data_IF_562284951987
#
_entry.id   IF_562284951987
#
_cell.length_a   1.000
_cell.length_b   1.000
_cell.length_c   1.000
_cell.angle_alpha   90.00
_cell.angle_beta   90.00
_cell.angle_gamma   90.00
#
_symmetry.space_group_name_H-M   'P 1'
#
loop_
_entity.id
_entity.type
_entity.pdbx_description
1 polymer ?
#
# COMPACT_ATOMS: atom_id res chain seq x y z
N UNK A 1 6.86 -10.23 -30.45
CA UNK A 1 7.90 -10.46 -28.94
C UNK A 1 9.00 -9.85 -29.61
N UNK A 2 9.32 -8.64 -28.95
CA UNK A 2 10.40 -7.81 -28.55
C UNK A 2 11.37 -8.14 -27.51
N UNK A 3 12.01 -7.96 -27.19
CA UNK A 3 13.62 -8.38 -26.16
C UNK A 3 13.86 -6.85 -25.82
N UNK A 4 14.16 -6.41 -24.71
CA UNK A 4 14.44 -4.93 -24.29
C UNK A 4 15.69 -5.43 -23.25
N UNK A 5 16.76 -4.71 -23.08
CA UNK A 5 17.49 -4.84 -22.11
C UNK A 5 17.51 -3.29 -21.01
N UNK A 6 18.10 -3.34 -19.78
CA UNK A 6 17.66 -2.28 -19.09
C UNK A 6 19.08 -2.57 -17.93
N UNK A 7 19.78 -1.92 -17.60
CA UNK A 7 20.79 -2.03 -16.28
C UNK A 7 19.72 -2.11 -15.22
N UNK A 8 18.79 -1.19 -14.91
CA UNK A 8 17.37 -1.31 -13.96
C UNK A 8 15.92 -1.04 -14.22
N UNK A 9 15.70 -2.03 -13.42
CA UNK A 9 14.12 -2.41 -14.00
C UNK A 9 13.55 -2.00 -12.68
N UNK A 10 12.51 -1.29 -12.21
CA UNK A 10 11.46 -1.49 -11.34
C UNK A 10 10.41 -1.91 -11.78
N UNK A 11 9.75 -3.28 -10.98
CA UNK A 11 8.39 -3.90 -11.80
C UNK A 11 7.79 -3.60 -10.55
N UNK A 12 6.58 -2.72 -11.31
CA UNK A 12 5.68 -1.95 -10.06
C UNK A 12 6.23 -0.34 -10.58
N UNK A 13 4.52 -0.29 -10.39
CA UNK A 13 4.70 1.28 -10.63
C UNK A 13 3.61 2.34 -9.92
N UNK A 14 4.15 1.89 -8.56
CA UNK A 14 3.18 2.79 -7.45
C UNK A 14 4.03 3.64 -7.01
N UNK A 15 4.07 3.81 -5.19
CA UNK A 15 4.56 5.28 -4.50
C UNK A 15 6.10 4.80 -4.60
N UNK A 16 6.23 3.52 -3.87
CA UNK A 16 7.88 3.15 -3.91
C UNK A 16 8.49 3.65 -5.30
N UNK A 17 7.97 3.35 -6.57
CA UNK A 17 8.39 3.05 -7.79
C UNK A 17 9.25 4.74 -8.03
N UNK A 18 7.93 5.37 -7.95
CA UNK A 18 7.91 6.98 -8.18
C UNK A 18 9.31 7.58 -7.48
N UNK A 19 9.17 6.92 -5.94
CA UNK A 19 10.10 7.69 -5.14
C UNK A 19 11.35 7.13 -5.62
N UNK A 20 11.55 5.85 -5.69
CA UNK A 20 12.84 5.37 -6.02
C UNK A 20 13.85 5.98 -7.43
N UNK A 21 12.54 6.38 -8.39
CA UNK A 21 12.92 6.79 -9.70
C UNK A 21 13.79 8.36 -9.49
N UNK A 22 12.92 8.78 -8.59
CA UNK A 22 13.50 10.11 -8.04
C UNK A 22 14.84 9.85 -7.18
N UNK A 23 15.22 9.16 -6.57
CA UNK A 23 16.38 8.75 -5.94
C UNK A 23 17.36 8.25 -7.19
N UNK A 24 16.95 7.82 -7.97
CA UNK A 24 17.79 7.16 -9.26
C UNK A 24 18.28 8.49 -9.89
N UNK A 25 17.27 9.55 -10.37
CA UNK A 25 17.70 10.71 -10.56
C UNK A 25 18.60 11.64 -9.87
N UNK A 26 18.64 11.55 -8.57
CA UNK A 26 19.47 12.26 -7.84
C UNK A 26 20.88 11.53 -7.47
N UNK A 27 20.98 10.57 -7.92
CA UNK A 27 22.31 9.76 -8.08
C UNK A 27 22.99 9.32 -9.47
N UNK A 28 22.22 10.72 -10.61
CA UNK A 28 22.72 10.19 -11.47
C UNK A 28 22.62 9.24 -12.28
N UNK A 29 21.20 8.73 -12.66
CA UNK A 29 21.25 7.35 -13.50
C UNK A 29 21.24 8.27 -14.46
N UNK A 30 21.79 7.20 -15.78
CA UNK A 30 21.67 7.53 -17.19
C UNK A 30 20.80 7.28 -17.85
N UNK A 31 20.42 8.22 -19.07
CA UNK A 31 19.60 8.10 -19.78
C UNK A 31 19.22 6.32 -20.30
N UNK A 32 18.29 6.10 -20.44
CA UNK A 32 18.06 4.72 -21.24
C UNK A 32 18.35 3.67 -19.79
N UNK A 33 19.07 3.90 -18.82
CA UNK A 33 19.63 2.73 -17.83
C UNK A 33 18.51 2.39 -17.32
N UNK A 34 17.67 2.98 -16.76
CA UNK A 34 16.12 3.12 -15.79
C UNK A 34 14.98 2.82 -16.56
N UNK A 35 14.43 1.59 -16.18
CA UNK A 35 13.13 1.32 -17.04
C UNK A 35 11.99 1.03 -15.37
N UNK A 36 10.84 1.45 -15.52
CA UNK A 36 9.79 1.18 -14.96
C UNK A 36 8.80 0.27 -15.32
N UNK A 37 8.35 -0.89 -15.24
CA UNK A 37 6.70 -1.25 -15.73
C UNK A 37 5.88 -1.27 -14.36
N UNK A 38 4.76 -0.63 -15.30
CA UNK A 38 3.48 -0.74 -14.45
C UNK A 38 2.48 -1.47 -15.41
N UNK A 39 1.77 -2.29 -14.51
CA UNK A 39 0.27 -3.00 -15.35
C UNK A 39 -0.30 -2.13 -15.52
N UNK A 40 -0.91 -0.74 -14.68
CA UNK A 40 -1.47 0.55 -14.58
C UNK A 40 -1.68 0.87 -16.15
N UNK A 41 -2.58 1.55 -17.00
CA UNK A 41 -2.45 2.26 -17.81
C UNK A 41 -1.61 4.26 -17.51
N UNK A 42 -1.97 4.24 -16.32
CA UNK A 42 -1.72 5.67 -16.24
C UNK A 42 -0.65 5.43 -14.97
N UNK A 43 0.77 6.59 -15.03
CA UNK A 43 1.49 6.66 -14.39
C UNK A 43 1.35 6.94 -13.11
N UNK A 44 0.96 6.34 -11.96
CA UNK A 44 -0.10 6.30 -11.02
C UNK A 44 1.49 6.29 -9.30
N UNK A 45 0.40 7.49 -8.72
CA UNK A 45 1.22 8.11 -7.47
C UNK A 45 0.65 8.38 -6.55
N UNK A 46 -0.61 7.84 -5.77
CA UNK A 46 -0.77 7.93 -4.16
C UNK A 46 -1.66 7.21 -4.19
N UNK A 47 -1.30 6.04 -3.00
CA UNK A 47 -3.04 5.02 -2.67
C UNK A 47 -3.83 5.54 -2.03
N UNK A 48 -3.38 6.66 -0.91
CA UNK A 48 -3.88 7.46 0.01
C UNK A 48 -5.09 8.40 -0.53
N UNK A 49 -4.90 9.03 -2.10
CA UNK A 49 -5.72 9.69 -2.55
C UNK A 49 -7.05 9.25 -3.40
N UNK A 50 -6.82 8.03 -3.44
CA UNK A 50 -8.12 6.92 -3.89
C UNK A 50 -9.51 7.59 -3.19
N UNK A 51 -9.54 7.44 -1.87
CA UNK A 51 -11.07 7.53 -1.03
C UNK A 51 -10.71 9.00 -1.51
N UNK A 52 -9.82 10.13 -1.56
CA UNK A 52 -10.22 11.22 -1.64
C UNK A 52 -10.94 11.59 -3.28
N UNK A 53 -10.56 10.75 -3.89
CA UNK A 53 -11.46 10.70 -5.50
C UNK A 53 -12.80 10.54 -5.72
N UNK A 54 -13.10 9.76 -4.07
CA UNK A 54 -14.84 9.15 -3.87
C UNK A 54 -15.30 10.07 -3.04
N UNK A 55 -14.69 11.04 -2.23
CA UNK A 55 -15.37 11.79 -1.22
C UNK A 55 -15.57 13.48 -1.67
N UNK A 56 -14.91 13.70 -2.88
CA UNK A 56 -15.30 15.16 -3.12
C UNK A 56 -16.28 15.54 -4.27
N UNK A 57 -17.38 14.72 -3.86
CA UNK A 57 -18.61 14.73 -4.72
C UNK A 57 -19.63 16.22 -3.80
N UNK A 58 -19.13 16.18 -2.45
CA UNK A 58 -19.63 17.52 -1.68
C UNK A 58 -18.63 17.90 -0.50
N UNK A 59 -18.40 18.87 -0.21
CA UNK A 59 -17.66 19.38 1.01
C UNK A 59 -16.35 18.72 1.46
N UNK A 60 -14.51 19.80 1.36
CA UNK A 60 -14.00 19.81 2.28
C UNK A 60 -13.61 19.78 3.58
N UNK A 61 -13.49 18.35 4.13
CA UNK A 61 -12.73 18.47 5.36
C UNK A 61 -12.39 17.10 5.07
N UNK A 62 -10.71 16.58 5.30
CA UNK A 62 -9.97 15.80 5.47
C UNK A 62 -9.27 15.38 4.12
N UNK A 63 -8.17 15.61 3.44
CA UNK A 63 -6.51 15.06 4.62
C UNK A 63 -5.99 16.50 4.63
N UNK A 64 -4.91 16.38 5.53
CA UNK A 64 -4.55 17.73 6.41
C UNK A 64 -2.96 18.14 5.20
N UNK A 65 -2.97 17.80 4.11
CA UNK A 65 -1.35 17.84 2.97
C UNK A 65 -2.00 18.76 1.94
N UNK A 66 -2.84 18.14 1.32
CA UNK A 66 -3.12 19.07 0.02
C UNK A 66 -4.20 20.42 0.83
N UNK A 67 -4.56 20.51 2.19
CA UNK A 67 -4.95 21.64 2.85
C UNK A 67 -4.15 23.10 3.23
N UNK A 68 -2.58 22.67 3.05
CA UNK A 68 -2.10 23.34 3.90
C UNK A 68 -1.04 24.60 2.34
N UNK A 69 -1.20 23.81 1.34
CA UNK A 69 -0.90 24.69 0.12
C UNK A 69 -1.72 25.04 -1.02
N UNK A 70 -2.76 24.66 -1.04
CA UNK A 70 -3.45 24.50 -2.36
C UNK A 70 -4.36 26.25 -1.80
N UNK A 71 -4.38 27.33 -3.44
CA UNK A 71 -5.31 28.17 -2.51
C UNK A 71 -7.11 27.56 -2.63
N UNK A 72 -7.65 28.21 -1.87
CA UNK A 72 -8.76 27.89 -1.28
C UNK A 72 -9.99 28.41 -2.41
N UNK A 73 -9.41 28.14 -3.88
CA UNK A 73 -10.43 28.32 -5.37
C UNK A 73 -10.62 27.04 -5.93
N UNK A 74 -10.03 25.82 -5.63
CA UNK A 74 -9.66 25.00 -6.38
C UNK A 74 -11.36 24.01 -6.33
N UNK A 75 -12.38 24.35 -6.48
CA UNK A 75 -13.48 23.40 -6.83
C UNK A 75 -12.95 22.33 -7.37
N UNK A 76 -13.06 20.74 -7.03
CA UNK A 76 -12.82 19.93 -7.59
C UNK A 76 -12.43 18.94 -6.78
N UNK A 77 -13.09 17.41 -7.53
CA UNK A 77 -12.40 15.96 -6.65
C UNK A 77 -10.76 15.82 -7.53
N UNK A 78 -10.15 15.11 -6.48
CA UNK A 78 -8.75 15.03 -7.30
C UNK A 78 -8.66 14.44 -8.27
N UNK A 79 -7.85 14.42 -9.08
CA UNK A 79 -7.59 14.13 -10.77
C UNK A 79 -6.57 14.03 -11.07
N UNK A 80 -5.88 13.17 -12.12
CA UNK A 80 -4.28 13.06 -12.51
C UNK A 80 -4.66 14.43 -13.03
N UNK A 81 -3.19 14.98 -13.59
CA UNK A 81 -2.10 14.54 -12.78
C UNK A 81 -1.90 15.27 -11.70
N UNK A 82 -2.89 15.97 -10.79
CA UNK A 82 -2.51 16.70 -9.51
C UNK A 82 -2.15 16.44 -8.04
N UNK A 83 -2.08 14.47 -8.48
CA UNK A 83 -1.75 14.14 -7.36
C UNK A 83 -0.20 13.24 -7.99
N UNK A 84 0.28 13.39 -8.57
CA UNK A 84 1.63 12.71 -9.27
C UNK A 84 2.85 12.18 -8.00
N UNK A 85 2.97 11.95 -7.64
CA UNK A 85 4.68 11.71 -6.69
C UNK A 85 5.39 12.83 -7.24
N UNK A 86 6.18 13.29 -6.24
CA UNK A 86 6.07 13.30 -4.77
C UNK A 86 5.05 14.48 -4.29
N UNK A 87 4.03 15.06 -4.82
CA UNK A 87 3.87 16.11 -4.39
C UNK A 87 2.91 15.87 -2.85
N UNK A 88 2.59 14.80 -2.55
CA UNK A 88 2.48 13.81 -0.64
C UNK A 88 3.38 14.14 0.04
N UNK A 89 4.69 14.46 0.24
CA UNK A 89 5.71 14.66 1.02
C UNK A 89 6.09 16.32 0.78
N UNK A 90 5.43 17.17 0.08
CA UNK A 90 5.75 18.38 -0.34
C UNK A 90 7.12 18.50 -1.24
N UNK A 91 7.13 17.21 -2.21
CA UNK A 91 8.35 17.31 -3.16
C UNK A 91 7.41 17.89 -4.65
N UNK A 92 8.47 18.01 -5.50
CA UNK A 92 7.92 18.25 -7.19
C UNK A 92 7.20 16.94 -7.74
N UNK A 93 6.13 17.47 -8.41
CA UNK A 93 5.00 16.65 -9.26
C UNK A 93 6.40 15.82 -10.58
N UNK A 94 6.08 14.52 -10.25
CA UNK A 94 7.20 13.96 -11.50
C UNK A 94 5.65 13.40 -12.78
N UNK A 95 5.49 14.09 -13.39
CA UNK A 95 4.52 14.06 -14.46
C UNK A 95 5.45 13.01 -15.13
N UNK A 96 4.23 12.31 -16.68
CA UNK A 96 4.78 11.00 -17.39
C UNK A 96 5.92 12.17 -17.97
N UNK A 97 5.81 13.10 -18.56
CA UNK A 97 6.81 14.32 -19.25
C UNK A 97 8.27 14.13 -18.55
N UNK A 98 8.48 14.23 -16.80
CA UNK A 98 9.24 14.46 -16.56
C UNK A 98 10.05 13.03 -16.63
N UNK A 99 9.78 11.83 -16.56
CA UNK A 99 10.35 10.39 -16.96
C UNK A 99 11.05 10.57 -18.68
N UNK A 100 10.51 10.96 -19.08
CA UNK A 100 11.16 11.20 -20.68
C UNK A 100 12.83 11.96 -20.47
N UNK A 101 12.37 13.56 -19.99
CA UNK A 101 13.22 14.49 -19.91
C UNK A 101 14.54 13.59 -19.27
N UNK A 102 14.07 12.49 -17.67
CA UNK A 102 15.30 11.89 -17.81
C UNK A 102 15.55 10.89 -18.13
N UNK A 103 15.40 10.43 -19.36
CA UNK A 103 15.65 9.51 -19.82
C UNK A 103 15.06 8.16 -19.47
N UNK A 104 14.20 8.11 -18.47
CA UNK A 104 13.88 7.09 -17.52
C UNK A 104 12.16 6.14 -18.40
N UNK A 105 12.38 5.27 -18.88
CA UNK A 105 11.84 4.29 -19.26
C UNK A 105 10.52 4.07 -18.60
N UNK A 106 9.47 4.54 -18.95
CA UNK A 106 7.81 3.77 -18.26
C UNK A 106 7.81 2.94 -19.61
N UNK A 107 7.41 1.86 -18.83
CA UNK A 107 6.39 0.80 -19.40
C UNK A 107 4.79 0.43 -18.98
N UNK A 108 4.35 1.09 -19.59
CA UNK A 108 2.66 1.24 -18.85
C UNK A 108 1.82 0.21 -19.41
N UNK A 109 0.31 -0.22 -18.67
CA UNK A 109 -0.09 -1.26 -19.13
C UNK A 109 0.44 -2.84 -19.48
N UNK A 110 1.53 -2.96 -18.76
CA UNK A 110 2.66 -4.30 -19.27
C UNK A 110 2.33 -4.98 -17.69
N UNK A 111 1.52 -5.92 -17.37
CA UNK A 111 1.80 -6.76 -16.59
C UNK A 111 2.55 -8.07 -16.90
N UNK A 112 3.49 -8.37 -15.85
CA UNK A 112 4.75 -8.74 -15.91
C UNK A 112 4.29 -10.28 -15.16
N UNK A 113 4.01 -11.21 -16.16
CA UNK A 113 3.44 -13.08 -15.45
C UNK A 113 4.28 -14.15 -15.32
N UNK A 114 5.83 -13.77 -15.45
CA UNK A 114 6.55 -14.27 -15.56
C UNK A 114 7.38 -13.74 -14.77
N UNK A 115 8.41 -14.28 -13.73
CA UNK A 115 10.27 -13.63 -13.27
C UNK A 115 11.10 -14.80 -13.44
N UNK A 116 11.86 -14.86 -14.09
CA UNK A 116 13.47 -15.75 -13.91
C UNK A 116 14.38 -15.07 -13.29
N UNK A 117 14.77 -15.23 -11.57
CA UNK A 117 15.92 -14.42 -11.16
C UNK A 117 17.38 -14.85 -11.97
N UNK A 118 17.26 -16.16 -12.14
CA UNK A 118 18.46 -17.09 -12.29
C UNK A 118 19.00 -15.71 -13.86
N UNK A 119 18.08 -16.10 -14.91
CA UNK A 119 18.49 -15.76 -16.16
C UNK A 119 17.95 -14.06 -16.14
N UNK A 120 17.48 -13.67 -15.03
CA UNK A 120 17.52 -12.50 -15.02
C UNK A 120 16.27 -11.81 -16.32
N UNK A 121 15.30 -12.49 -16.25
CA UNK A 121 14.77 -12.18 -17.16
C UNK A 121 12.73 -11.92 -16.83
N UNK A 122 12.22 -10.95 -16.98
CA UNK A 122 11.06 -10.53 -16.83
C UNK A 122 9.91 -11.02 -18.31
N UNK A 123 8.81 -11.45 -18.37
CA UNK A 123 7.91 -11.60 -19.50
C UNK A 123 6.62 -11.23 -19.07
N UNK A 124 6.33 -10.16 -20.02
CA UNK A 124 4.82 -9.78 -20.07
C UNK A 124 3.64 -10.73 -20.37
N UNK A 125 2.56 -10.58 -19.90
CA UNK A 125 1.34 -11.61 -20.71
C UNK A 125 1.47 -11.34 -21.85
N UNK A 126 1.67 -10.04 -22.49
CA UNK A 126 1.87 -10.11 -24.26
C UNK A 126 3.02 -10.88 -24.94
N UNK A 127 4.08 -11.57 -23.88
CA UNK A 127 4.87 -12.41 -24.53
C UNK A 127 6.44 -11.39 -24.67
N UNK A 128 6.82 -10.39 -24.32
CA UNK A 128 7.39 -9.15 -24.70
C UNK A 128 8.53 -9.65 -23.45
N UNK A 129 9.70 -9.75 -23.87
CA UNK A 129 10.87 -10.32 -22.75
C UNK A 129 11.59 -8.66 -22.29
N UNK A 130 11.83 -8.51 -21.14
CA UNK A 130 12.81 -7.76 -20.55
C UNK A 130 14.07 -8.25 -19.49
N UNK A 131 15.47 -8.34 -20.10
CA UNK A 131 16.17 -8.51 -19.05
C UNK A 131 16.73 -7.50 -18.23
N UNK A 132 17.02 -7.57 -17.10
CA UNK A 132 17.78 -6.49 -16.70
C UNK A 132 19.02 -7.38 -15.65
N UNK A 133 20.22 -5.76 -14.83
CA UNK A 133 20.85 -6.24 -14.41
C UNK A 133 20.47 -6.43 -12.87
N UNK A 134 19.76 -5.36 -12.48
CA UNK A 134 19.13 -5.25 -11.09
C UNK A 134 18.33 -5.19 -11.48
N UNK A 135 17.14 -6.00 -10.64
CA UNK A 135 15.94 -6.23 -10.19
C UNK A 135 15.16 -5.44 -8.95
N UNK A 136 14.34 -3.97 -8.74
CA UNK A 136 13.50 -3.79 -7.70
C UNK A 136 12.26 -3.74 -7.77
N UNK A 137 12.19 -4.50 -6.73
CA UNK A 137 10.18 -5.49 -6.60
C UNK A 137 9.87 -4.60 -5.93
N UNK A 138 8.79 -3.77 -6.54
CA UNK A 138 8.11 -2.76 -5.86
C UNK A 138 6.45 -3.10 -6.42
N UNK A 139 6.15 -4.31 -6.42
CA UNK A 139 4.85 -4.97 -7.20
C UNK A 139 3.56 -4.92 -5.96
N UNK A 140 3.82 -4.28 -4.45
CA UNK A 140 2.95 -4.01 -3.57
C UNK A 140 2.17 -4.62 -3.27
N UNK A 141 0.62 -4.55 -3.34
CA UNK A 141 -0.27 -5.47 -2.19
C UNK A 141 -1.60 -5.93 -3.64
N UNK A 142 -2.56 -6.90 -3.27
CA UNK A 142 -3.28 -6.75 -3.91
C UNK A 142 -4.58 -7.29 -2.59
N UNK A 143 -6.23 -6.64 -2.94
CA UNK A 143 -6.98 -6.78 -2.08
C UNK A 143 -7.52 -8.09 -1.50
N UNK A 144 -7.83 -8.62 -0.45
CA UNK A 144 -8.40 -10.08 0.10
C UNK A 144 -9.84 -9.96 -0.70
N UNK A 145 -10.09 -10.91 -1.20
CA UNK A 145 -11.28 -10.81 -2.35
C UNK A 145 -12.40 -11.28 -1.36
N UNK A 146 -13.82 -11.24 -1.21
CA UNK A 146 -14.77 -12.06 -0.45
C UNK A 146 -15.22 -14.06 -1.00
N UNK A 147 -14.63 -13.56 -2.41
CA UNK A 147 -14.31 -15.01 -3.00
C UNK A 147 -13.15 -15.72 -2.43
N UNK A 148 -12.50 -15.41 -1.79
CA UNK A 148 -11.33 -15.46 -1.28
C UNK A 148 -11.61 -16.57 0.04
N UNK A 149 -12.98 -16.26 0.37
CA UNK A 149 -13.73 -16.86 1.80
C UNK A 149 -14.85 -17.65 1.50
N UNK A 150 -14.99 -17.85 0.42
CA UNK A 150 -16.16 -18.92 -0.38
C UNK A 150 -17.67 -18.50 0.01
N UNK A 151 -17.35 -16.92 -0.16
CA UNK A 151 -18.47 -16.05 0.33
C UNK A 151 -19.54 -16.48 -1.01
N UNK A 152 -20.85 -17.06 -0.77
CA UNK A 152 -21.69 -16.74 -1.91
C UNK A 152 -22.26 -15.30 -2.73
N UNK A 153 -21.90 -15.03 -3.72
CA UNK A 153 -22.65 -14.27 -4.71
C UNK A 153 -21.60 -12.47 -4.56
N UNK A 154 -20.64 -13.16 -3.71
CA UNK A 154 -19.32 -12.25 -4.00
C UNK A 154 -19.33 -11.47 -5.11
N UNK A 155 -19.79 -12.67 -6.62
CA UNK A 155 -18.89 -11.86 -7.75
C UNK A 155 -20.41 -10.94 -8.34
N UNK A 156 -20.95 -10.80 -7.95
CA UNK A 156 -22.31 -9.93 -8.34
C UNK A 156 -21.97 -8.63 -9.00
N UNK A 157 -22.94 -7.95 -9.49
CA UNK A 157 -22.69 -6.71 -10.17
C UNK A 157 -22.69 -5.54 -8.32
N UNK A 158 -22.15 -4.39 -8.46
CA UNK A 158 -22.21 -3.26 -7.71
C UNK A 158 -21.43 -4.01 -6.24
N UNK A 159 -20.65 -5.08 -6.45
CA UNK A 159 -19.61 -5.38 -5.16
C UNK A 159 -18.40 -4.74 -5.36
N UNK A 160 -17.82 -3.58 -4.75
CA UNK A 160 -16.71 -3.08 -5.04
C UNK A 160 -15.41 -3.26 -4.69
N UNK A 161 -14.27 -3.39 -4.92
CA UNK A 161 -13.06 -2.67 -3.90
C UNK A 161 -12.36 -1.93 -4.24
N UNK A 162 -11.43 -0.90 -3.39
CA UNK A 162 -10.48 -0.30 -4.08
C UNK A 162 -9.23 -0.46 -3.67
N UNK A 163 -8.58 -0.52 -4.67
CA UNK A 163 -7.27 -0.30 -4.91
C UNK A 163 -6.39 0.16 -5.41
N UNK A 164 -6.85 0.35 -6.90
CA UNK A 164 -6.47 1.21 -7.94
C UNK A 164 -7.30 2.10 -8.74
N UNK A 165 -6.54 2.65 -9.59
CA UNK A 165 -7.29 4.34 -9.87
C UNK A 165 -8.98 3.60 -10.49
N UNK A 166 -8.63 2.99 -11.86
CA UNK A 166 -9.82 1.91 -12.43
C UNK A 166 -10.93 1.69 -11.49
N UNK A 167 -10.02 1.05 -9.54
CA UNK A 167 -12.06 0.67 -9.08
C UNK A 167 -12.10 2.33 -8.24
N UNK A 168 -11.18 2.93 -8.19
CA UNK A 168 -11.85 4.55 -7.80
C UNK A 168 -13.18 4.70 -8.47
N UNK A 169 -12.85 4.61 -10.21
CA UNK A 169 -13.41 5.37 -11.06
C UNK A 169 -14.84 4.90 -11.48
N UNK A 170 -14.66 3.62 -11.20
CA UNK A 170 -15.83 2.52 -11.11
C UNK A 170 -16.88 2.92 -9.98
N UNK A 171 -16.05 3.08 -8.55
CA UNK A 171 -16.84 3.49 -7.59
C UNK A 171 -17.52 4.90 -7.97
N UNK A 172 -17.08 5.84 -8.28
CA UNK A 172 -17.38 7.16 -8.32
C UNK A 172 -18.41 7.08 -9.51
N UNK A 173 -18.19 6.13 -9.94
CA UNK A 173 -19.36 6.07 -10.97
C UNK A 173 -20.44 5.95 -10.87
N UNK A 174 -20.83 4.22 -9.99
CA UNK A 174 -21.67 3.83 -9.19
C UNK A 174 -22.30 4.53 -7.99
N UNK A 175 -21.37 5.43 -7.33
CA UNK A 175 -21.71 6.58 -6.32
C UNK A 175 -23.02 7.73 -7.48
N UNK A 176 -22.44 7.98 -8.22
CA UNK A 176 -23.18 9.15 -9.07
C UNK A 176 -24.64 8.31 -9.63
N UNK A 177 -24.69 6.97 -9.88
CA UNK A 177 -25.71 6.69 -10.80
C UNK A 177 -27.14 5.98 -9.35
N UNK A 178 -26.23 5.72 -7.90
CA UNK A 178 -26.71 5.19 -7.09
C UNK A 178 -27.55 6.17 -5.89
N UNK A 179 -27.49 7.71 -6.58
CA UNK A 179 -27.68 8.50 -5.05
C UNK A 179 -28.64 8.54 -4.36
N UNK A 180 -28.59 8.56 -3.11
CA UNK A 180 -29.66 8.24 -1.99
C UNK A 180 -29.91 6.95 -1.81
N UNK A 181 -29.15 6.01 -2.34
CA UNK A 181 -29.40 4.48 -2.12
C UNK A 181 -28.82 4.06 -1.01
N UNK A 182 -28.41 2.86 -0.92
CA UNK A 182 -27.84 1.32 0.86
C UNK A 182 -26.42 1.41 0.17
N UNK A 183 -25.60 2.06 1.55
CA UNK A 183 -24.17 1.22 0.41
C UNK A 183 -24.28 0.29 2.35
N UNK A 184 -23.78 -1.14 1.83
CA UNK A 184 -23.14 -1.71 2.63
C UNK A 184 -21.37 -1.77 2.65
N UNK A 185 -20.64 -1.34 3.58
CA UNK A 185 -19.23 -1.30 3.77
C UNK A 185 -18.70 -2.42 4.24
N UNK A 186 -17.80 -3.30 4.38
CA UNK A 186 -17.35 -4.40 4.64
C UNK A 186 -16.15 -4.39 5.20
N UNK A 187 -15.78 -4.61 6.00
CA UNK A 187 -14.61 -4.42 7.04
C UNK A 187 -14.29 -3.39 8.17
N UNK A 188 -13.51 -3.06 9.13
CA UNK A 188 -13.84 -2.15 10.23
C UNK A 188 -12.32 -1.52 9.70
N UNK A 189 -11.44 -1.96 9.36
CA UNK A 189 -10.08 -0.87 9.10
C UNK A 189 -10.37 0.41 8.87
N UNK A 190 -9.19 1.01 8.27
CA UNK A 190 -9.34 2.23 7.76
C UNK A 190 -9.82 2.51 6.62
N UNK A 191 -9.48 2.09 5.47
CA UNK A 191 -10.61 1.76 4.03
C UNK A 191 -12.04 1.67 4.63
N UNK A 192 -12.16 1.09 5.53
CA UNK A 192 -13.95 0.70 5.43
C UNK A 192 -14.32 2.17 6.31
N UNK A 193 -13.81 2.55 7.15
CA UNK A 193 -13.85 3.96 7.75
C UNK A 193 -13.68 5.08 7.15
N UNK A 194 -12.54 5.32 6.22
CA UNK A 194 -13.03 6.14 4.93
C UNK A 194 -13.86 5.81 3.91
N UNK A 195 -13.99 4.72 3.34
CA UNK A 195 -15.16 4.66 2.67
C UNK A 195 -16.77 5.22 3.07
N UNK A 196 -16.76 4.96 4.00
CA UNK A 196 -18.34 4.66 5.12
C UNK A 196 -18.19 6.47 5.04
N UNK A 197 -17.30 7.25 5.35
CA UNK A 197 -17.51 8.36 5.66
C UNK A 197 -17.67 9.03 4.25
N UNK A 198 -16.83 8.59 3.61
CA UNK A 198 -17.11 9.45 1.30
C UNK A 198 -18.23 8.57 1.27
N UNK A 199 -18.68 7.90 1.63
CA UNK A 199 -20.23 7.46 1.30
C UNK A 199 -21.02 8.44 1.93
N UNK A 200 -21.13 8.42 3.09
CA UNK A 200 -21.98 9.31 4.22
C UNK A 200 -22.68 10.82 3.53
N UNK A 201 -20.71 11.64 2.88
CA UNK A 201 -20.93 12.64 2.07
C UNK A 201 -21.18 12.31 1.11
N UNK A 202 -21.37 11.45 0.30
CA UNK A 202 -22.26 11.01 -0.80
C UNK A 202 -23.79 10.92 -0.53
N UNK A 203 -24.70 11.07 0.68
CA UNK A 203 -25.80 11.26 0.94
C UNK A 203 -26.59 9.46 0.81
N UNK A 204 -25.85 8.68 0.88
CA UNK A 204 -25.74 7.29 1.38
C UNK A 204 -26.76 6.80 2.57
N UNK A 205 -27.34 6.10 2.36
CA UNK A 205 -27.68 5.45 3.69
C UNK A 205 -26.55 4.36 4.38
N UNK A 206 -25.47 4.05 4.63
CA UNK A 206 -24.65 3.30 5.39
C UNK A 206 -24.51 2.19 6.46
N UNK A 207 -24.39 1.31 6.00
CA UNK A 207 -24.19 0.62 7.23
C UNK A 207 -22.69 -0.02 7.29
N UNK A 208 -22.02 -0.41 8.23
CA UNK A 208 -20.46 -0.85 8.24
C UNK A 208 -20.34 -1.84 9.06
N UNK A 209 -20.20 -2.91 8.42
CA UNK A 209 -19.74 -4.67 9.14
C UNK A 209 -18.74 -5.24 9.15
N UNK A 210 -18.28 -5.54 10.22
CA UNK A 210 -16.95 -6.48 10.44
C UNK A 210 -16.85 -7.45 11.73
N UNK A 211 -16.33 -8.52 12.06
CA UNK A 211 -16.26 -9.14 12.48
C UNK A 211 -15.71 -8.89 13.93
N UNK A 212 -14.60 -7.58 14.05
CA UNK A 212 -14.03 -7.45 15.38
C UNK A 212 -15.23 -6.45 16.14
N UNK A 213 -14.65 -6.31 17.55
CA UNK A 213 -15.12 -6.11 18.39
C UNK A 213 -15.16 -4.98 18.68
N UNK A 214 -14.14 -3.93 17.64
CA UNK A 214 -13.87 -2.65 17.33
C UNK A 214 -13.00 -2.42 16.34
N UNK A 215 -13.45 -1.08 15.60
CA UNK A 215 -12.66 -0.50 14.61
C UNK A 215 -11.32 -0.43 14.50
N UNK A 216 -10.39 -0.50 13.45
CA UNK A 216 -8.99 -0.72 13.55
C UNK A 216 -8.44 -1.67 14.61
N UNK A 217 -8.69 -2.36 14.96
CA UNK A 217 -8.25 -3.45 15.53
C UNK A 217 -6.83 -3.44 15.27
N UNK A 218 -6.43 -3.09 14.75
CA UNK A 218 -4.57 -3.60 14.65
C UNK A 218 -3.56 -2.50 15.55
N UNK A 219 -4.58 -1.33 15.50
CA UNK A 219 -3.88 -0.60 15.96
C UNK A 219 -4.43 0.69 16.98
N UNK A 220 -6.07 0.75 16.75
CA UNK A 220 -6.63 1.39 17.85
C UNK A 220 -7.22 0.60 19.15
N UNK A 221 -6.80 1.24 20.54
CA UNK A 221 -7.64 0.16 21.56
C UNK A 221 -9.37 0.60 21.62
N UNK A 222 -10.01 0.28 22.72
CA UNK A 222 -11.37 0.49 22.42
C UNK A 222 -11.95 1.98 23.09
N UNK A 223 -11.34 2.18 23.81
CA UNK A 223 -11.54 3.63 23.85
C UNK A 223 -11.16 4.28 23.12
N UNK A 224 -10.43 4.66 22.07
CA UNK A 224 -10.08 5.36 20.87
C UNK A 224 -11.55 5.19 19.97
N UNK A 225 -11.15 3.60 19.50
CA UNK A 225 -12.38 3.29 18.74
C UNK A 225 -13.99 3.12 18.73
N UNK A 226 -14.56 3.35 20.38
CA UNK A 226 -15.52 3.94 20.72
C UNK A 226 -15.75 5.42 20.45
N UNK A 227 -14.77 6.35 20.83
CA UNK A 227 -14.25 7.58 19.38
C UNK A 227 -15.45 7.40 18.35
N UNK A 228 -14.31 7.26 17.83
CA UNK A 228 -14.74 6.58 16.38
C UNK A 228 -15.61 6.13 15.93
N UNK A 229 -16.44 5.14 16.42
CA UNK A 229 -17.70 4.89 16.16
C UNK A 229 -18.92 5.43 16.79
N UNK A 230 -18.81 6.74 17.85
CA UNK A 230 -19.49 6.84 18.64
C UNK A 230 -19.67 8.22 17.41
N UNK A 231 -18.89 8.73 16.84
CA UNK A 231 -18.75 10.02 16.11
C UNK A 231 -19.59 9.57 14.41
N UNK A 232 -19.18 8.32 14.04
CA UNK A 232 -19.64 7.84 12.80
C UNK A 232 -21.11 7.03 12.92
N UNK A 233 -21.79 6.94 14.38
CA UNK A 233 -23.03 6.73 14.26
C UNK A 233 -23.67 8.23 14.50
N UNK A 234 -23.51 9.02 14.99
CA UNK A 234 -23.98 10.70 14.85
C UNK A 234 -23.95 11.04 13.47
N UNK A 235 -23.01 10.49 12.76
CA UNK A 235 -22.67 10.96 11.15
C UNK A 235 -23.52 10.15 10.51
N UNK A 236 -24.69 9.33 11.00
CA UNK A 236 -26.03 8.26 10.81
C UNK A 236 -24.84 7.37 9.68
N UNK A 237 -23.63 6.63 9.88
CA UNK A 237 -23.35 5.12 9.70
C UNK A 237 -23.73 4.58 11.08
N UNK A 238 -24.65 2.73 10.76
CA UNK A 238 -25.24 2.04 11.20
C UNK A 238 -24.07 1.19 11.32
N UNK A 239 -23.18 0.61 12.57
CA UNK A 239 -22.89 -0.22 12.38
C UNK A 239 -22.84 -1.35 13.18
N UNK A 240 -22.32 -2.13 12.63
CA UNK A 240 -22.67 -3.77 12.73
C UNK A 240 -21.09 -4.78 12.66
N UNK A 241 -21.31 -4.72 14.73
CA UNK A 241 -19.95 -5.79 14.99
C UNK A 241 -20.31 -7.34 15.09
N UNK A 242 -19.08 -7.78 15.15
CA UNK A 242 -19.39 -8.98 16.02
C UNK A 242 -19.64 -10.41 15.11
N UNK A 243 -19.90 -10.03 13.08
CA UNK A 243 -20.27 -10.63 12.41
C UNK A 243 -19.86 -10.63 11.29
N UNK A 244 -19.70 -11.21 10.31
CA UNK A 244 -19.62 -10.89 8.87
C UNK A 244 -20.51 -11.69 7.74
N UNK A 245 -20.10 -11.30 6.59
CA UNK A 245 -20.91 -11.35 5.37
C UNK A 245 -21.48 -12.67 5.22
N UNK A 246 -22.05 -12.69 5.05
CA UNK A 246 -22.31 -15.20 4.58
C UNK A 246 -23.01 -14.83 3.28
N UNK A 247 -23.45 -14.30 2.81
CA UNK A 247 -23.62 -14.54 1.36
C UNK A 247 -24.33 -13.31 0.52
N UNK A 248 -24.31 -13.14 -0.42
CA UNK A 248 -25.27 -11.73 -1.00
C UNK A 248 -26.17 -12.31 -2.08
N UNK A 249 -27.03 -11.49 -1.97
CA UNK A 249 -29.15 -11.81 -3.21
C UNK A 249 -28.64 -10.66 -4.10
N UNK A 250 -28.80 -11.21 -5.61
CA UNK A 250 -29.44 -10.02 -6.33
C UNK A 250 -30.72 -9.93 -6.32
N UNK A 251 -31.03 -9.11 -7.44
CA UNK A 251 -31.87 -8.74 -8.22
C UNK A 251 -31.96 -9.07 -9.64
N UNK A 252 -33.08 -8.91 -10.49
CA UNK A 252 -33.47 -9.38 -11.59
C UNK A 252 -32.06 -9.19 -12.39
N UNK A 253 -31.53 -7.88 -12.42
CA UNK A 253 -30.54 -7.93 -12.91
C UNK A 253 -28.96 -7.60 -12.67
N UNK A 254 -28.82 -9.00 -11.98
CA UNK A 254 -27.85 -9.26 -11.66
C UNK A 254 -26.72 -8.25 -10.70
N UNK A 255 -27.34 -7.38 -9.94
CA UNK A 255 -26.51 -6.69 -9.30
C UNK A 255 -26.97 -7.09 -7.82
N UNK A 256 -26.03 -6.47 -6.60
CA UNK A 256 -26.51 -7.00 -5.02
C UNK A 256 -27.59 -5.98 -4.72
N UNK A 257 -28.98 -6.81 -4.00
CA UNK A 257 -29.96 -6.14 -3.20
C UNK A 257 -29.89 -6.63 -1.75
N UNK A 258 -29.35 -7.49 -1.21
CA UNK A 258 -29.30 -7.97 -0.20
C UNK A 258 -27.98 -8.53 0.52
N UNK A 259 -27.78 -8.40 1.84
CA UNK A 259 -26.74 -8.97 1.62
C UNK A 259 -26.74 -9.86 3.24
N UNK A 260 -26.65 -11.17 3.31
CA UNK A 260 -26.95 -11.93 4.32
C UNK A 260 -25.89 -11.73 5.64
N UNK A 261 -25.88 -11.71 6.90
CA UNK A 261 -24.88 -11.86 7.85
C UNK A 261 -25.20 -13.23 8.59
N UNK A 262 -23.69 -13.38 8.93
CA UNK A 262 -23.80 -14.34 9.60
C UNK A 262 -24.33 -15.01 11.32
N UNK A 263 -25.01 -13.83 11.64
CA UNK A 263 -25.35 -14.31 12.69
C UNK A 263 -27.22 -13.87 12.40
N UNK A 264 -27.51 -13.78 11.16
CA UNK A 264 -29.13 -14.03 10.58
C UNK A 264 -29.59 -12.53 10.50
N UNK A 265 -29.22 -11.62 10.44
CA UNK A 265 -29.79 -10.68 9.92
C UNK A 265 -29.33 -10.46 8.34
N UNK A 266 -29.98 -9.27 7.99
CA UNK A 266 -30.24 -9.28 6.23
C UNK A 266 -30.21 -7.83 6.38
N UNK A 267 -29.52 -7.08 5.57
CA UNK A 267 -29.18 -5.40 5.23
C UNK A 267 -29.54 -5.43 3.75
N UNK A 268 -30.17 -4.83 3.27
CA UNK A 268 -30.41 -3.95 1.97
C UNK A 268 -29.55 -3.03 1.48
N UNK A 269 -28.96 -3.47 0.42
CA UNK A 269 -27.86 -2.70 -0.45
C UNK A 269 -27.72 -2.32 -1.90
N UNK A 270 -27.73 -1.39 -2.59
CA UNK A 270 -27.99 -1.26 -3.82
C UNK A 270 -26.60 -1.04 -4.42
N UNK A 271 -25.72 -1.34 -3.12
CA UNK A 271 -23.85 -0.88 -3.36
C UNK A 271 -23.23 -1.60 -2.05
N UNK A 272 -22.20 -2.61 -2.54
CA UNK A 272 -21.29 -3.13 -1.56
C UNK A 272 -19.63 -2.52 -2.08
N UNK A 273 -19.12 -2.32 -1.19
CA UNK A 273 -17.97 -1.87 -0.95
C UNK A 273 -16.81 -2.29 -0.24
N UNK A 274 -15.92 -3.21 -0.21
CA UNK A 274 -14.88 -4.07 0.56
C UNK A 274 -13.95 -3.52 0.78
N UNK A 275 -13.34 -3.71 1.96
CA UNK A 275 -12.14 -3.79 2.47
C UNK A 275 -11.36 -4.51 3.87
N UNK A 276 -11.66 -5.63 3.50
CA UNK A 276 -10.72 -6.75 4.14
C UNK A 276 -9.59 -6.96 4.46
N UNK A 277 -8.87 -6.26 4.02
CA UNK A 277 -7.79 -6.56 4.22
C UNK A 277 -7.03 -7.04 3.04
N UNK A 278 -5.28 -7.06 2.89
CA UNK A 278 -4.53 -7.21 1.69
C UNK A 278 -3.69 -8.08 1.77
N UNK A 279 -2.50 -8.72 0.64
CA UNK A 279 -2.01 -9.35 0.85
C UNK A 279 -0.89 -9.07 0.21
N UNK A 280 0.66 -9.37 0.17
CA UNK A 280 1.82 -9.13 -1.03
C UNK A 280 1.68 -9.66 -2.19
N UNK A 281 1.92 -8.69 -3.05
CA UNK A 281 2.13 -9.75 -4.52
C UNK A 281 3.16 -10.03 -5.22
N UNK A 282 3.53 -11.28 -4.52
CA UNK A 282 4.96 -12.23 -4.65
C UNK A 282 4.37 -12.87 -5.20
N UNK A 283 3.38 -13.65 -5.79
CA UNK A 283 3.30 -14.66 -6.98
C UNK A 283 4.87 -15.10 -8.01
N UNK A 284 4.82 -14.29 -8.30
CA UNK A 284 5.97 -14.18 -9.26
C UNK A 284 7.29 -15.00 -9.17
N UNK A 285 7.70 -14.80 -7.77
CA UNK A 285 9.15 -14.82 -6.97
C UNK A 285 9.17 -16.07 -6.06
N UNK A 286 7.52 -16.59 -6.07
CA UNK A 286 7.69 -17.66 -5.50
C UNK A 286 8.50 -19.28 -5.35
N UNK A 287 9.57 -19.52 -4.31
CA UNK A 287 10.58 -20.21 -4.87
C UNK A 287 11.70 -19.76 -5.15
N UNK A 288 11.36 -18.78 -5.84
CA UNK A 288 13.24 -18.33 -6.11
C UNK A 288 13.85 -17.42 -5.16
N UNK A 289 12.98 -16.93 -3.86
CA UNK A 289 13.74 -15.92 -2.91
C UNK A 289 12.67 -16.34 -1.67
N UNK A 290 13.51 -16.17 -0.57
CA UNK A 290 13.11 -16.58 0.83
C UNK A 290 11.59 -15.96 0.99
N UNK A 291 10.80 -16.33 2.12
CA UNK A 291 9.49 -15.65 2.43
C UNK A 291 9.42 -15.56 3.76
N UNK A 292 8.62 -14.45 4.16
CA UNK A 292 8.40 -14.78 5.97
C UNK A 292 7.42 -13.73 5.79
N UNK A 293 6.71 -14.39 7.03
CA UNK A 293 5.45 -13.07 7.34
C UNK A 293 4.55 -13.20 6.08
N UNK A 294 4.55 -13.11 5.46
CA UNK A 294 3.76 -13.10 4.13
C UNK A 294 4.08 -12.51 3.02
N UNK A 295 5.56 -11.63 3.20
CA UNK A 295 5.99 -10.93 2.02
C UNK A 295 7.38 -11.68 1.66
N UNK A 296 8.08 -11.36 0.47
CA UNK A 296 9.67 -11.35 0.19
C UNK A 296 10.67 -11.41 1.28
N UNK A 297 11.28 -12.47 2.00
CA UNK A 297 12.36 -11.87 3.08
C UNK A 297 13.52 -11.09 1.80
N UNK A 298 13.88 -9.63 3.21
CA UNK A 298 14.74 -9.52 2.48
C UNK A 298 16.28 -9.49 3.55
N UNK A 299 16.80 -8.88 2.97
CA UNK A 299 18.60 -9.58 3.63
C UNK A 299 18.19 -8.89 5.05
N UNK A 300 18.16 -8.98 6.48
CA UNK A 300 17.29 -8.49 7.36
C UNK A 300 16.28 -8.88 7.82
N UNK A 301 16.73 -9.97 8.61
CA UNK A 301 15.52 -10.59 9.72
C UNK A 301 15.26 -9.51 10.62
N UNK A 302 13.94 -9.43 11.02
CA UNK A 302 13.32 -8.53 12.25
C UNK A 302 13.01 -9.58 13.03
N UNK A 303 13.45 -10.87 13.13
CA UNK A 303 13.12 -11.92 13.65
C UNK A 303 13.69 -12.14 14.80
N UNK A 304 13.86 -12.38 16.14
CA UNK A 304 14.87 -12.25 17.02
C UNK A 304 14.68 -11.15 18.19
N UNK A 305 15.77 -11.23 19.26
CA UNK A 305 15.76 -10.15 19.96
C UNK A 305 16.25 -9.01 19.46
N UNK A 306 15.73 -7.74 19.71
CA UNK A 306 16.38 -6.23 19.35
C UNK A 306 16.79 -5.82 20.58
N UNK A 307 17.76 -4.67 19.78
CA UNK A 307 18.47 -3.85 20.84
C UNK A 307 18.53 -2.81 19.87
N UNK A 308 18.32 -1.59 20.27
CA UNK A 308 18.68 0.22 19.77
C UNK A 308 20.06 0.46 20.18
N UNK A 309 21.22 1.28 19.34
CA UNK A 309 22.38 2.06 19.75
C UNK A 309 21.82 3.04 19.01
N UNK A 310 22.97 3.78 19.71
CA UNK A 310 22.83 5.20 19.53
C UNK A 310 22.18 6.52 20.38
N UNK A 311 21.86 7.19 19.65
CA UNK A 311 20.72 8.45 19.73
C UNK A 311 19.48 8.44 19.29
N UNK A 312 18.48 7.86 19.62
CA UNK A 312 17.10 8.18 19.53
C UNK A 312 16.56 8.88 19.97
N UNK A 313 16.70 10.10 20.57
CA UNK A 313 15.99 11.14 20.90
C UNK A 313 15.42 12.28 20.04
N UNK A 314 14.01 12.04 19.83
CA UNK A 314 13.13 13.03 18.69
C UNK A 314 13.81 14.21 18.95
N UNK A 315 13.98 14.80 19.94
CA UNK A 315 14.91 16.00 20.23
C UNK A 315 15.90 16.68 20.05
N UNK A 316 16.80 15.30 20.13
CA UNK A 316 18.43 15.86 19.24
C UNK A 316 18.06 16.51 17.89
N UNK A 317 19.50 17.24 18.00
CA UNK A 317 19.56 18.13 16.39
C UNK A 317 20.09 17.32 15.45
N UNK A 318 20.45 16.28 15.45
CA UNK A 318 20.76 15.18 14.22
C UNK A 318 20.75 13.91 15.38
N UNK A 319 19.78 13.17 15.26
CA UNK A 319 19.48 11.83 15.70
C UNK A 319 20.27 10.63 15.25
N UNK A 320 20.49 9.79 15.75
CA UNK A 320 21.71 8.84 14.69
C UNK A 320 21.29 7.61 15.98
N UNK A 321 20.71 6.55 15.37
CA UNK A 321 20.46 4.96 16.14
C UNK A 321 20.05 4.21 15.21
N UNK A 322 20.33 2.91 15.53
CA UNK A 322 20.44 1.77 14.70
C UNK A 322 19.65 0.62 15.39
N UNK A 323 18.97 -0.33 15.37
CA UNK A 323 18.82 -1.66 15.81
C UNK A 323 19.51 -2.77 15.14
N UNK A 324 20.11 -3.82 16.13
CA UNK A 324 20.26 -5.04 15.84
C UNK A 324 19.57 -6.38 16.00
N UNK A 325 18.84 -6.94 15.34
CA UNK A 325 18.16 -8.57 15.91
C UNK A 325 19.15 -9.28 15.56
N UNK A 326 19.17 -9.80 17.16
CA UNK A 326 20.02 -11.26 17.38
C UNK A 326 19.05 -12.78 17.46
N UNK A 327 19.32 -13.69 16.91
CA UNK A 327 18.76 -14.68 17.02
C UNK A 327 19.75 -15.83 16.94
N UNK A 328 19.97 -16.87 17.81
CA UNK A 328 20.70 -17.95 18.00
C UNK A 328 22.22 -17.60 18.09
N UNK A 329 22.45 -16.30 18.52
CA UNK A 329 23.75 -15.76 18.95
C UNK A 329 24.35 -15.11 17.81
N UNK A 330 23.41 -14.96 16.82
CA UNK A 330 23.85 -14.30 15.65
C UNK A 330 23.31 -13.06 15.12
N UNK A 331 23.71 -11.59 14.15
CA UNK A 331 23.16 -10.59 13.83
C UNK A 331 22.39 -10.78 12.73
N UNK A 332 21.25 -11.45 12.73
CA UNK A 332 20.34 -11.64 11.30
C UNK A 332 20.03 -10.54 10.85
N UNK A 333 19.83 -9.46 11.97
CA UNK A 333 19.59 -7.90 10.91
C UNK A 333 20.19 -6.94 11.37
N UNK A 334 20.07 -5.70 10.73
CA UNK A 334 20.78 -4.55 11.19
C UNK A 334 20.29 -3.47 10.68
N UNK A 335 20.07 -2.40 11.12
CA UNK A 335 19.11 -1.09 10.39
C UNK A 335 20.16 0.15 11.03
N UNK A 336 19.99 1.33 10.45
CA UNK A 336 20.65 2.81 10.85
C UNK A 336 20.05 3.71 9.80
N UNK A 337 19.72 4.67 11.25
CA UNK A 337 18.90 6.13 10.53
C UNK A 337 20.05 6.82 11.37
N UNK A 338 20.47 8.05 10.17
CA UNK A 338 21.14 9.05 10.07
C UNK A 338 22.61 8.57 9.69
N UNK A 339 23.13 7.68 9.19
CA UNK A 339 24.11 7.10 9.22
C UNK A 339 25.45 7.90 7.95
N UNK A 340 26.23 7.95 7.70
CA UNK A 340 27.24 8.15 6.81
C UNK A 340 26.99 6.91 5.49
N UNK A 341 27.59 7.31 4.33
CA UNK A 341 27.97 5.86 3.27
C UNK A 341 28.32 5.00 3.82
N UNK A 342 29.86 5.07 4.76
CA UNK A 342 30.47 4.15 5.15
C UNK A 342 29.95 3.51 6.30
N UNK A 343 29.28 4.04 6.97
CA UNK A 343 28.24 3.30 8.07
C UNK A 343 27.13 2.77 7.31
N UNK A 344 26.28 2.99 6.55
CA UNK A 344 25.59 2.09 6.11
C UNK A 344 26.12 0.81 5.02
N UNK A 345 27.33 0.87 4.35
CA UNK A 345 27.84 0.01 3.86
C UNK A 345 28.02 -0.96 4.84
N UNK A 346 28.83 -0.38 6.24
CA UNK A 346 28.86 -1.36 7.29
C UNK A 346 28.08 -2.00 8.12
N UNK A 347 26.87 -1.52 7.96
CA UNK A 347 25.51 -2.22 8.63
C UNK A 347 24.92 -3.01 7.65
N UNK A 348 25.21 -2.60 6.68
CA UNK A 348 24.90 -3.96 4.38
C UNK A 348 26.15 -4.92 5.32
N UNK A 349 26.86 -4.99 5.32
CA UNK A 349 27.67 -5.68 5.36
C UNK A 349 27.15 -6.78 6.69
N UNK A 350 27.11 -5.95 8.17
CA UNK A 350 26.43 -7.34 8.80
C UNK A 350 25.39 -8.37 9.10
N UNK A 351 24.20 -7.45 7.95
CA UNK A 351 23.14 -8.19 7.76
C UNK A 351 23.23 -9.01 6.97
N UNK A 352 24.26 -8.90 5.90
CA UNK A 352 24.74 -10.12 4.93
C UNK A 352 25.42 -10.66 5.64
N UNK A 353 26.63 -11.09 6.19
CA UNK A 353 27.79 -11.87 6.73
C UNK A 353 27.02 -12.23 8.10
N UNK A 354 25.88 -12.25 8.37
CA UNK A 354 25.14 -12.29 9.95
C UNK A 354 26.38 -12.66 10.96
N UNK A 355 27.27 -12.16 11.43
CA UNK A 355 28.31 -12.08 12.52
C UNK A 355 28.10 -12.75 13.72
N UNK A 356 28.41 -13.61 14.27
CA UNK A 356 28.13 -14.11 15.91
C UNK A 356 28.34 -12.64 16.79
N UNK A 357 27.61 -12.43 18.02
CA UNK A 357 27.49 -11.40 18.57
C UNK A 357 27.19 -12.29 19.94
N UNK A 358 28.32 -11.66 21.27
CA UNK A 358 28.06 -12.01 22.27
C UNK A 358 26.99 -11.84 23.07
N UNK A 359 26.29 -10.99 22.97
CA UNK A 359 24.93 -10.44 24.12
C UNK A 359 24.56 -9.28 22.87
N UNK A 360 23.15 -9.38 23.37
CA UNK A 360 22.37 -7.52 22.72
C UNK A 360 22.87 -6.52 23.45
N UNK A 361 23.13 -6.38 24.86
CA UNK A 361 24.06 -5.43 25.71
C UNK A 361 25.56 -5.14 24.76
N UNK A 362 26.59 -5.87 24.62
CA UNK A 362 27.40 -5.84 23.64
C UNK A 362 26.98 -5.03 22.65
N UNK A 363 25.89 -5.29 21.65
CA UNK A 363 25.36 -4.93 20.56
C UNK A 363 24.94 -3.33 20.81
N UNK A 364 24.27 -3.22 21.94
CA UNK A 364 23.54 -1.25 22.21
C UNK A 364 24.60 -1.13 22.72
N UNK A 365 26.04 -1.49 23.48
CA UNK A 365 27.12 -0.53 23.69
C UNK A 365 28.02 -0.47 22.47
N UNK A 366 28.08 -1.34 21.64
CA UNK A 366 29.32 -1.51 20.33
C UNK A 366 28.82 -0.19 19.27
N UNK A 367 27.15 -0.45 18.95
CA UNK A 367 26.46 0.25 17.94
C UNK A 367 27.05 0.26 16.69
N UNK A 368 27.96 1.05 15.80
CA UNK A 368 28.20 0.75 14.93
C UNK A 368 29.87 0.82 14.52
N UNK A 369 30.56 0.70 16.16
CA UNK A 369 31.66 0.12 15.77
C UNK A 369 31.75 -1.56 15.77
N UNK A 370 30.49 -2.11 16.07
CA UNK A 370 30.05 -3.65 15.58
C UNK A 370 30.17 -3.49 14.60
N UNK A 371 29.55 -3.08 13.45
CA UNK A 371 29.42 -3.05 12.14
C UNK A 371 31.11 -2.66 11.74
N UNK A 372 31.64 -1.94 11.87
CA UNK A 372 32.85 -1.44 11.58
C UNK A 372 33.90 -2.53 11.42
N UNK A 373 33.72 -3.82 12.69
CA UNK A 373 35.23 -4.68 12.52
C UNK A 373 34.23 -5.84 11.52
N UNK A 374 33.35 -5.72 10.95
CA UNK A 374 32.88 -6.99 9.77
C UNK A 374 33.06 -6.67 8.73
#
# INVERSE_FOLDING_TARGET
MAEKSFKYIILGGGVSAGYAAREFEKQGVKPGELAIISKEAVWFSRLSTLVLCISHITLNYISRWLLMNAPRSAKGAARLPGFHVCVGSGGEPQPPEWYTEKGITLILSTEIVKADLVSKTLTSAAGDTFIYEVLIIATGSTVLRLEDFGIEGANLKNIFYLREIEDADKLVQAIGNKKDGKALVVGGGYIGLELSSALIVNNFQVSMVYPEPWCMPRLFTADMAAFYEGYYTKKGVNIIKGTVAAGFVSNDNGEVKEVKLKDGRVEEADMVVVGVGAKPLINLFKGQVEEEKGGIKFYGDNAGDSVVFGDHDPASEKPKFGTYWLKDGKVVGAFLEGGTPEENTAISNVAKVQPSASSLESLASEGLEFASKI
#
